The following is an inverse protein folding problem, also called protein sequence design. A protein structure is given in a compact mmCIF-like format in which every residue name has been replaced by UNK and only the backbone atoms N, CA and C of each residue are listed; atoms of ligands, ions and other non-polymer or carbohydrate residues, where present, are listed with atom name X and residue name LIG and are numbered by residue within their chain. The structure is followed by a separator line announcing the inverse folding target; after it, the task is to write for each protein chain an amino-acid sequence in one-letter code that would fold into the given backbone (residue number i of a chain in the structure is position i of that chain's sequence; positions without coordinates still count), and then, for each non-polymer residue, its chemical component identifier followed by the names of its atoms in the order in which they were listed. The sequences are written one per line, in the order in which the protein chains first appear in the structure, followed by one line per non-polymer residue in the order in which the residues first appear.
data_IF_075609665485
#
_entry.id   IF_075609665485
#
_cell.length_a   1.000
_cell.length_b   1.000
_cell.length_c   1.000
_cell.angle_alpha   90.00
_cell.angle_beta   90.00
_cell.angle_gamma   90.00
#
_symmetry.space_group_name_H-M   'P 1'
#
loop_
_entity.id
_entity.type
_entity.pdbx_description
1 polymer ?
#
# COMPACT_ATOMS: atom_id res chain seq x y z
N UNK A 1 -10.95 4.64 22.92
CA UNK A 1 -10.78 4.29 21.89
C UNK A 1 -9.47 4.74 21.46
N UNK A 2 -8.59 3.37 20.59
CA UNK A 2 -7.08 3.06 20.46
C UNK A 2 -6.92 4.05 19.04
N UNK A 3 -6.22 4.71 18.22
CA UNK A 3 -6.00 4.88 17.10
C UNK A 3 -4.90 4.38 16.90
N UNK A 4 -5.00 3.97 15.58
CA UNK A 4 -3.83 3.54 15.14
C UNK A 4 -2.54 3.99 14.53
N UNK A 5 -1.87 3.60 13.96
CA UNK A 5 -0.53 4.23 13.34
C UNK A 5 -0.68 5.05 12.10
N UNK A 6 -2.12 4.32 11.07
CA UNK A 6 -2.36 4.93 9.95
C UNK A 6 -3.31 6.31 10.17
N UNK A 7 -4.14 6.17 11.33
CA UNK A 7 -4.90 7.00 12.11
C UNK A 7 -4.10 8.61 12.56
N UNK A 8 -2.80 8.11 13.28
CA UNK A 8 -1.94 8.86 13.99
C UNK A 8 -1.06 10.23 12.35
N UNK A 9 -1.11 9.04 12.04
CA UNK A 9 -0.13 9.56 10.23
C UNK A 9 -1.04 10.64 9.73
N UNK A 10 -2.12 10.41 9.36
CA UNK A 10 -3.33 10.98 8.42
C UNK A 10 -3.37 12.15 8.97
N UNK A 11 -3.76 12.16 10.70
CA UNK A 11 -4.27 13.28 11.28
C UNK A 11 -3.12 14.08 11.39
N UNK A 12 -1.38 13.77 12.01
CA UNK A 12 -0.81 14.64 12.63
C UNK A 12 0.21 14.98 11.85
N UNK A 13 0.60 14.05 10.81
CA UNK A 13 2.25 13.60 10.50
C UNK A 13 2.40 13.01 8.73
N UNK A 14 1.11 13.80 8.38
CA UNK A 14 0.64 13.60 7.03
C UNK A 14 1.96 14.73 6.22
N UNK A 15 2.88 15.80 6.81
CA UNK A 15 3.31 16.62 6.04
C UNK A 15 4.53 15.95 6.25
N UNK A 16 4.97 14.68 6.61
CA UNK A 16 6.24 14.12 6.89
C UNK A 16 6.53 13.46 5.35
N UNK A 17 5.63 13.22 4.73
CA UNK A 17 5.82 12.55 3.42
C UNK A 17 6.00 13.08 2.49
N UNK A 18 5.66 14.58 2.68
CA UNK A 18 5.81 15.80 1.30
C UNK A 18 7.26 15.14 0.91
N UNK A 19 7.37 15.89 -0.89
CA UNK A 19 8.54 16.14 -1.57
C UNK A 19 8.96 14.29 -1.29
N UNK A 20 8.66 13.22 -1.20
CA UNK A 20 9.58 11.57 -1.20
C UNK A 20 8.52 10.72 -1.95
N UNK A 21 8.53 10.15 -2.83
CA UNK A 21 8.23 9.22 -3.59
C UNK A 21 7.83 8.32 -2.14
N UNK A 22 6.81 7.65 -1.97
CA UNK A 22 5.77 6.81 -1.05
C UNK A 22 5.79 5.35 -1.83
N UNK A 23 6.34 4.56 -1.13
CA UNK A 23 6.02 3.23 -1.25
C UNK A 23 5.11 2.71 -0.37
N UNK A 24 3.85 2.02 -0.33
CA UNK A 24 3.53 1.15 0.56
C UNK A 24 2.96 -0.34 0.40
N UNK A 25 3.93 -0.78 1.37
CA UNK A 25 3.28 -2.09 2.25
C UNK A 25 1.88 -2.39 2.75
N UNK A 26 1.14 -3.05 2.19
CA UNK A 26 -0.22 -3.52 2.81
C UNK A 26 -0.71 -4.29 2.71
N UNK A 27 -1.83 -4.74 3.20
CA UNK A 27 -3.22 -6.04 2.88
C UNK A 27 -4.16 -5.60 2.99
N UNK A 28 -4.78 -6.58 3.32
CA UNK A 28 -6.59 -5.77 3.45
C UNK A 28 -6.92 -5.49 4.19
N UNK A 29 -6.17 -5.41 5.98
CA UNK A 29 -6.48 -5.22 7.27
C UNK A 29 -5.82 -3.94 7.30
N UNK A 30 -4.55 -3.21 6.27
CA UNK A 30 -4.51 -2.14 6.18
C UNK A 30 -5.66 -0.71 6.34
N UNK A 31 -6.48 -0.52 7.08
CA UNK A 31 -7.52 0.26 7.42
C UNK A 31 -7.64 1.45 8.42
N UNK A 32 -8.20 2.30 8.23
CA UNK A 32 -7.74 3.40 9.23
C UNK A 32 -9.27 2.93 10.26
N UNK A 33 -9.68 3.82 11.23
CA UNK A 33 -10.38 3.58 11.94
C UNK A 33 -12.10 3.25 11.18
N UNK A 34 -12.29 4.07 9.94
CA UNK A 34 -13.52 4.08 9.44
C UNK A 34 -13.50 2.96 8.35
N UNK A 35 -12.47 2.22 8.44
CA UNK A 35 -12.45 0.42 7.54
C UNK A 35 -11.93 1.45 6.20
N UNK A 36 -11.07 2.14 6.11
CA UNK A 36 -10.51 3.18 4.18
C UNK A 36 -9.19 2.02 4.56
N UNK A 37 -8.86 1.76 3.20
CA UNK A 37 -7.82 1.14 3.05
C UNK A 37 -6.80 2.33 2.60
N UNK A 38 -5.69 2.05 3.20
CA UNK A 38 -4.40 2.87 3.41
C UNK A 38 -4.09 3.34 2.06
N UNK A 39 -3.95 2.51 1.05
CA UNK A 39 -4.03 2.78 -0.88
C UNK A 39 -4.23 3.92 -1.10
N UNK A 40 -5.80 4.11 -0.80
CA UNK A 40 -6.87 5.34 -1.20
C UNK A 40 -6.81 6.20 -0.73
N UNK A 41 -6.23 6.22 0.51
CA UNK A 41 -6.21 7.43 1.61
C UNK A 41 -5.10 8.00 1.22
N UNK A 42 -3.90 7.53 1.28
CA UNK A 42 -2.29 7.88 0.50
C UNK A 42 -2.56 8.29 -0.81
N UNK A 43 -3.26 7.55 -1.33
CA UNK A 43 -3.00 7.94 -3.30
C UNK A 43 -4.24 9.63 -3.19
N UNK A 44 -4.83 9.59 -2.28
CA UNK A 44 -5.85 11.02 -2.56
C UNK A 44 -5.63 12.05 -1.43
N UNK A 45 -4.48 11.70 -0.73
CA UNK A 45 -3.91 12.66 0.53
C UNK A 45 -3.00 14.09 -0.25
N UNK A 46 -3.43 15.16 -0.48
CA UNK A 46 -3.08 16.45 -1.03
C UNK A 46 -1.61 16.45 -1.25
N UNK A 47 -0.53 16.47 -1.63
CA UNK A 47 0.80 16.51 -1.45
C UNK A 47 1.88 15.38 -0.97
N UNK A 48 1.31 14.23 -0.87
CA UNK A 48 1.84 12.83 -1.01
C UNK A 48 2.16 12.08 -2.40
N UNK A 49 3.04 11.62 -2.72
CA UNK A 49 3.34 10.98 -3.77
C UNK A 49 3.35 9.48 -3.47
N UNK A 50 2.62 9.02 -3.68
CA UNK A 50 2.36 7.28 -3.57
C UNK A 50 2.72 6.75 -4.81
N UNK A 51 3.92 6.37 -5.28
CA UNK A 51 4.28 5.81 -6.34
C UNK A 51 4.32 4.10 -6.65
N UNK A 52 4.08 3.45 -5.73
CA UNK A 52 4.37 2.04 -6.36
C UNK A 52 3.74 1.06 -4.54
N UNK A 53 2.86 0.30 -4.77
CA UNK A 53 2.11 -0.53 -3.91
C UNK A 53 3.31 -1.85 -3.52
N UNK A 54 3.36 -2.73 -2.54
CA UNK A 54 3.80 -3.52 -1.92
C UNK A 54 2.96 -4.62 -1.50
N UNK A 55 2.84 -5.66 -2.43
CA UNK A 55 2.10 -6.49 -1.69
C UNK A 55 2.46 -7.95 -0.77
N UNK A 56 1.94 -8.17 0.42
CA UNK A 56 2.60 -9.37 1.05
C UNK A 56 1.45 -10.94 0.10
N UNK A 57 2.18 -11.88 0.85
CA UNK A 57 1.65 -13.55 0.86
C UNK A 57 0.01 -13.49 -0.06
N UNK A 58 -0.64 -12.36 0.80
CA UNK A 58 -2.02 -12.90 -0.05
C UNK A 58 -2.91 -11.36 -0.80
N UNK A 59 -1.57 -10.75 -1.23
CA UNK A 59 -1.93 -9.48 -2.25
C UNK A 59 -2.55 -8.37 -1.09
N UNK A 60 -3.09 -7.27 -1.90
CA UNK A 60 -3.02 -6.14 -1.14
C UNK A 60 -4.93 -6.34 -0.58
N UNK A 61 -6.23 -6.84 -1.38
CA UNK A 61 -7.17 -6.57 -1.50
C UNK A 61 -7.77 -8.09 -0.39
N UNK A 62 -6.71 -9.45 -0.57
CA UNK A 62 -7.11 -10.17 -0.02
C UNK A 62 -7.99 -11.25 -1.59
N UNK A 63 -7.84 -12.48 -1.13
CA UNK A 63 -7.50 -13.45 -2.93
C UNK A 63 -8.97 -13.79 -3.43
N UNK A 64 -8.68 -14.32 -4.60
CA UNK A 64 -8.62 -15.96 -4.15
C UNK A 64 -7.39 -16.46 -4.87
N UNK A 65 -7.19 -17.21 -4.06
CA UNK A 65 -5.55 -18.16 -4.42
C UNK A 65 -5.57 -18.55 -5.99
N UNK A 66 -4.78 -17.95 -6.42
CA UNK A 66 -3.63 -19.33 -7.29
C UNK A 66 -2.37 -18.52 -7.24
N UNK A 67 -1.06 -19.21 -7.34
CA UNK A 67 0.30 -19.57 -7.60
C UNK A 67 0.69 -18.51 -8.58
N UNK A 68 -0.82 -17.52 -9.25
CA UNK A 68 -0.52 -16.42 -10.16
C UNK A 68 0.83 -15.73 -10.01
N UNK A 69 1.53 -15.53 -10.35
CA UNK A 69 2.99 -15.09 -10.45
C UNK A 69 2.70 -13.63 -10.62
N UNK A 70 2.80 -12.15 -9.39
CA UNK A 70 1.74 -11.18 -9.35
C UNK A 70 3.43 -10.41 -10.02
N UNK A 71 3.57 -10.92 -11.44
CA UNK A 71 4.65 -10.20 -12.29
C UNK A 71 3.96 -9.02 -12.99
N UNK A 72 4.28 -7.47 -12.17
CA UNK A 72 4.06 -6.70 -12.73
C UNK A 72 2.43 -6.05 -12.90
N UNK A 73 1.63 -6.41 -12.02
CA UNK A 73 0.12 -5.95 -12.27
C UNK A 73 0.17 -4.56 -11.91
N UNK A 74 -0.65 -3.45 -12.08
CA UNK A 74 -1.36 -2.53 -11.61
C UNK A 74 -2.69 -2.64 -10.76
N UNK A 75 -2.67 -1.74 -9.72
CA UNK A 75 -3.63 -1.66 -8.86
C UNK A 75 -4.87 -1.04 -9.18
N UNK A 76 -6.08 -2.03 -9.39
CA UNK A 76 -7.30 -1.24 -10.05
C UNK A 76 -7.59 -0.38 -9.75
N UNK A 77 -7.60 -0.12 -8.22
CA UNK A 77 -8.04 1.30 -7.57
C UNK A 77 -7.25 2.32 -7.56
N UNK A 78 -6.08 2.26 -7.42
CA UNK A 78 -4.95 3.51 -7.72
C UNK A 78 -4.49 3.88 -8.95
N UNK A 79 -4.58 2.45 -9.80
CA UNK A 79 -3.54 2.69 -10.91
C UNK A 79 -2.21 2.20 -10.39
N UNK A 80 -1.89 2.48 -9.70
CA UNK A 80 -0.07 2.03 -9.55
C UNK A 80 0.13 0.67 -9.42
N UNK A 81 1.29 0.41 -9.40
CA UNK A 81 2.32 -0.45 -9.80
C UNK A 81 2.43 -1.39 -8.57
N UNK A 82 2.36 -2.44 -8.38
CA UNK A 82 2.34 -3.39 -7.34
C UNK A 82 3.52 -4.43 -7.78
N UNK A 83 4.27 -4.66 -6.78
CA UNK A 83 5.47 -5.32 -6.75
C UNK A 83 4.70 -6.24 -5.80
N UNK A 84 5.02 -7.97 -5.73
CA UNK A 84 4.94 -8.96 -4.71
C UNK A 84 6.00 -8.85 -3.79
N UNK A 85 5.91 -9.10 -2.94
CA UNK A 85 7.22 -9.38 -1.49
C UNK A 85 6.86 -10.88 -1.26
N UNK A 86 6.44 -11.81 -2.09
CA UNK A 86 5.77 -12.95 -1.83
C UNK A 86 6.29 -14.17 -3.18
N UNK A 87 7.08 -15.18 -3.40
CA UNK A 87 6.98 -15.38 -4.49
C UNK A 87 8.78 -15.52 -4.46
N UNK A 88 9.55 -15.56 -5.88
CA UNK A 88 11.08 -15.80 -6.15
C UNK A 88 11.45 -14.51 -5.74
N UNK A 89 11.33 -13.60 -4.94
CA UNK A 89 11.51 -12.55 -4.69
C UNK A 89 11.17 -12.41 -3.70
N UNK A 90 11.90 -12.31 -2.44
CA UNK A 90 11.68 -12.40 -0.91
C UNK A 90 11.96 -10.41 -0.46
N UNK A 91 12.43 -9.91 -1.59
CA UNK A 91 13.21 -8.77 -1.16
C UNK A 91 13.21 -7.95 -2.40
N UNK A 92 12.68 -6.77 -2.22
CA UNK A 92 12.53 -5.93 -3.71
C UNK A 92 14.03 -5.19 -4.41
N UNK A 93 14.01 -5.70 -5.65
CA UNK A 93 15.16 -5.65 -6.44
C UNK A 93 15.22 -4.18 -6.49
N UNK A 94 17.27 -3.47 -6.04
CA UNK A 94 16.84 -2.26 -6.74
C UNK A 94 16.82 -1.46 -7.86
N UNK A 95 16.58 -0.46 -8.40
CA UNK A 95 16.21 -0.29 -9.76
C UNK A 95 17.60 -0.20 -10.36
#
# INVERSE_FOLDING_TARGET
AVLTGLDVLLRDHLSSLRGRAIGLLSHQASVNHRLEHAATLLADARGVRLARLFAPEHGIWGAPQDHATIANERDPVTGLPVISLYGATREPTPP
#
